data_IF_910659195533
#
_entry.id   IF_910659195533
#
_cell.length_a   1.000
_cell.length_b   1.000
_cell.length_c   1.000
_cell.angle_alpha   90.00
_cell.angle_beta   90.00
_cell.angle_gamma   90.00
#
_symmetry.space_group_name_H-M   'P 1'
#
loop_
_entity.id
_entity.type
_entity.pdbx_description
1 polymer ?
#
# COMPACT_ATOMS: atom_id res chain seq x y z
N UNK A 1 2.28 2.32 -1.01
CA UNK A 1 2.02 2.84 0.35
C UNK A 1 1.93 1.10 1.39
N UNK A 2 2.39 1.18 2.29
CA UNK A 2 2.13 0.10 3.19
C UNK A 2 2.07 0.34 4.78
N UNK A 3 0.77 -0.51 4.90
CA UNK A 3 0.45 -0.42 6.59
C UNK A 3 0.16 -1.73 6.66
N UNK A 4 0.43 -2.24 8.32
CA UNK A 4 0.55 -3.32 8.86
C UNK A 4 -0.19 -3.02 10.26
N UNK A 5 -1.63 -3.56 10.46
CA UNK A 5 -1.84 -3.61 11.53
C UNK A 5 -1.78 -4.96 13.08
N UNK A 6 -1.86 -5.24 13.93
CA UNK A 6 -2.17 -6.29 14.50
C UNK A 6 -3.68 -6.73 14.26
N UNK A 7 -4.63 -5.91 13.74
CA UNK A 7 -6.06 -6.72 13.50
C UNK A 7 -6.67 -5.65 12.31
N UNK A 8 -7.42 -6.84 11.38
CA UNK A 8 -7.96 -6.05 10.56
C UNK A 8 -9.30 -4.52 10.28
N UNK A 9 -9.34 -4.88 11.23
CA UNK A 9 -10.66 -3.23 11.99
C UNK A 9 -9.59 -2.02 11.55
N UNK A 10 -8.31 -1.95 12.36
CA UNK A 10 -7.82 -1.32 12.74
C UNK A 10 -6.76 -0.58 11.16
N UNK A 11 -6.28 -1.79 10.31
CA UNK A 11 -5.75 -1.51 9.01
C UNK A 11 -6.64 -1.14 7.78
N UNK A 12 -8.07 -1.61 8.34
CA UNK A 12 -9.23 -0.55 7.20
C UNK A 12 -9.57 0.89 7.52
N UNK A 13 -9.69 0.66 8.85
CA UNK A 13 -9.95 2.72 9.64
C UNK A 13 -8.38 3.14 9.53
N UNK A 14 -7.21 2.66 9.58
CA UNK A 14 -6.10 3.37 9.38
C UNK A 14 -5.54 3.72 8.38
N UNK A 15 -5.18 2.45 7.82
CA UNK A 15 -4.56 2.27 6.30
C UNK A 15 -5.44 2.67 4.77
N UNK A 16 -6.46 2.10 5.23
CA UNK A 16 -7.79 2.39 3.85
C UNK A 16 -8.80 3.67 3.76
N UNK A 17 -9.04 3.89 5.33
CA UNK A 17 -9.97 4.87 5.43
C UNK A 17 -9.54 6.18 5.35
N UNK A 18 -10.88 7.12 4.18
CA UNK A 18 -10.56 8.29 4.42
C UNK A 18 -10.09 9.47 5.14
N UNK A 19 -10.43 9.00 6.56
CA UNK A 19 -10.25 9.74 7.36
C UNK A 19 -8.64 9.55 7.91
N UNK A 20 -7.82 8.56 7.34
CA UNK A 20 -6.49 8.10 7.85
C UNK A 20 -5.66 8.89 7.00
N UNK A 21 -3.53 8.76 8.26
CA UNK A 21 -2.92 9.76 7.11
C UNK A 21 -2.67 9.38 5.25
N UNK A 22 -2.96 8.07 4.85
CA UNK A 22 -2.76 7.51 3.92
C UNK A 22 -3.75 8.39 2.52
N UNK A 23 -5.07 8.40 2.94
CA UNK A 23 -5.99 8.97 2.46
C UNK A 23 -5.81 10.32 2.44
N UNK A 24 -5.25 10.97 3.78
CA UNK A 24 -4.46 12.35 3.27
C UNK A 24 -3.41 13.41 2.71
N UNK A 25 -2.43 12.05 2.59
CA UNK A 25 -1.21 12.03 1.46
C UNK A 25 -2.34 12.20 0.06
N UNK A 26 -2.70 11.16 -0.38
CA UNK A 26 -3.44 11.13 -1.70
C UNK A 26 -4.19 12.20 -2.16
N UNK A 27 -5.10 12.99 -1.11
CA UNK A 27 -5.90 13.96 -1.32
C UNK A 27 -5.23 14.96 -1.67
N UNK A 28 -4.19 15.02 -1.11
CA UNK A 28 -2.88 16.34 -1.40
C UNK A 28 -1.94 16.30 -2.51
N UNK A 29 -1.91 15.32 -2.88
CA UNK A 29 -0.82 15.04 -4.02
C UNK A 29 -1.65 14.71 -5.16
N UNK A 30 -3.41 14.23 -5.59
CA UNK A 30 -4.57 14.30 -6.53
C UNK A 30 -4.76 15.91 -6.48
N UNK A 31 -4.70 16.49 -5.24
CA UNK A 31 -5.17 17.96 -5.54
C UNK A 31 -4.33 18.62 -6.07
N UNK A 32 -2.98 18.83 -6.31
CA UNK A 32 -2.01 19.19 -7.16
C UNK A 32 -1.81 18.66 -8.36
N UNK A 33 -1.86 17.16 -8.60
CA UNK A 33 -1.97 16.80 -9.84
C UNK A 33 -3.17 17.41 -10.53
N UNK A 34 -4.04 16.83 -10.70
CA UNK A 34 -5.83 17.27 -11.31
C UNK A 34 -5.68 18.53 -11.49
N UNK A 35 -5.17 19.70 -10.29
CA UNK A 35 -5.49 20.86 -10.71
C UNK A 35 -4.25 21.49 -12.02
N UNK A 36 -3.36 20.38 -12.22
CA UNK A 36 -1.74 20.86 -13.13
C UNK A 36 -2.28 19.97 -14.41
N UNK A 37 -3.73 19.45 -14.52
CA UNK A 37 -4.29 18.57 -15.61
C UNK A 37 -3.32 17.12 -16.02
N UNK A 38 -2.57 16.43 -14.51
CA UNK A 38 -2.33 15.35 -14.33
C UNK A 38 -3.47 14.21 -14.04
N UNK A 39 -4.60 13.95 -14.34
CA UNK A 39 -5.24 13.44 -14.08
C UNK A 39 -5.18 11.72 -14.09
N UNK A 40 -4.86 11.65 -15.39
CA UNK A 40 -4.26 10.37 -15.99
C UNK A 40 -3.05 9.55 -15.60
N UNK A 41 -2.48 9.78 -14.38
CA UNK A 41 -0.98 9.14 -13.55
C UNK A 41 -1.65 8.13 -12.72
N UNK A 42 -3.23 8.56 -12.24
CA UNK A 42 -3.84 7.74 -11.22
C UNK A 42 -4.64 6.68 -11.68
N UNK A 43 -4.79 6.75 -13.56
CA UNK A 43 -5.50 5.79 -13.98
C UNK A 43 -4.58 4.96 -14.23
N UNK A 44 -5.03 3.29 -14.37
CA UNK A 44 -4.81 2.03 -14.24
C UNK A 44 -4.58 2.18 -16.05
N UNK A 45 -5.27 2.19 -16.52
CA UNK A 45 -5.12 2.43 -18.46
C UNK A 45 -6.18 3.92 -18.54
N UNK A 46 -5.49 4.26 -19.42
CA UNK A 46 -5.29 5.76 -19.92
C UNK A 46 -7.00 6.15 -20.67
N UNK A 47 -7.68 4.89 -20.95
CA UNK A 47 -8.94 4.98 -21.01
C UNK A 47 -9.92 5.04 -20.29
N UNK A 48 -9.74 5.00 -18.63
CA UNK A 48 -10.22 4.89 -17.97
C UNK A 48 -11.27 5.98 -17.50
N UNK A 49 -12.34 6.40 -17.57
CA UNK A 49 -13.12 7.59 -16.89
C UNK A 49 -12.16 8.34 -16.29
N UNK A 50 -12.13 10.14 -16.34
CA UNK A 50 -11.78 10.59 -15.30
C UNK A 50 -12.62 10.74 -13.74
N UNK A 51 -13.67 10.41 -13.91
CA UNK A 51 -14.91 10.32 -12.93
C UNK A 51 -14.97 8.93 -11.34
N UNK A 52 -13.86 8.23 -12.22
CA UNK A 52 -13.91 6.70 -11.55
C UNK A 52 -12.55 7.16 -11.03
N UNK A 53 -11.65 7.92 -11.09
CA UNK A 53 -10.33 8.17 -10.15
C UNK A 53 -10.81 9.05 -9.33
N UNK A 54 -12.00 8.57 -8.11
CA UNK A 54 -11.95 8.93 -6.50
C UNK A 54 -10.96 8.38 -6.04
N UNK A 55 -10.96 9.36 -4.51
CA UNK A 55 -9.89 9.61 -3.33
C UNK A 55 -10.18 8.03 -2.97
N UNK A 56 -11.03 7.62 -3.01
CA UNK A 56 -11.26 6.10 -2.33
C UNK A 56 -10.72 4.82 -2.77
N UNK A 57 -10.89 5.10 -4.57
CA UNK A 57 -11.06 3.92 -5.39
C UNK A 57 -8.69 4.48 -5.22
N UNK A 58 -8.55 5.25 -5.00
CA UNK A 58 -6.66 5.68 -5.67
C UNK A 58 -6.45 5.13 -3.99
N UNK A 59 -7.18 5.32 -3.03
CA UNK A 59 -6.39 4.92 -1.91
C UNK A 59 -6.36 2.96 -1.62
N UNK A 60 -7.71 2.67 -2.24
CA UNK A 60 -7.64 1.42 -2.62
C UNK A 60 -7.07 0.59 -3.03
N UNK A 61 -6.40 1.59 -4.45
CA UNK A 61 -5.79 0.58 -5.77
C UNK A 61 -3.78 1.11 -5.37
N UNK A 62 -3.45 2.04 -4.35
CA UNK A 62 -2.11 2.53 -4.10
C UNK A 62 -2.27 1.92 -2.83
N UNK A 63 -2.49 1.93 -1.81
CA UNK A 63 -1.94 1.53 -0.57
C UNK A 63 -2.72 -0.42 -0.57
N UNK A 64 -1.20 -1.26 0.14
CA UNK A 64 -1.23 -1.78 0.43
C UNK A 64 -1.62 -1.90 2.36
N UNK A 65 -2.19 -2.59 3.02
CA UNK A 65 -2.83 -2.32 4.18
C UNK A 65 -3.63 -4.03 4.64
N UNK A 66 -3.51 -4.22 5.82
CA UNK A 66 -3.85 -5.67 6.66
C UNK A 66 -2.93 -5.63 7.76
N UNK A 67 -3.65 -7.17 8.09
CA UNK A 67 -2.89 -7.86 9.17
C UNK A 67 -1.40 -8.21 8.50
N UNK A 68 -0.44 -9.07 9.08
CA UNK A 68 1.09 -9.48 8.80
C UNK A 68 0.43 -10.95 7.56
N UNK A 69 -0.27 -11.17 7.37
CA UNK A 69 -0.60 -12.69 6.72
C UNK A 69 -1.53 -11.98 5.28
N UNK A 70 -2.48 -10.94 5.35
CA UNK A 70 -2.77 -10.26 4.14
C UNK A 70 -2.03 -9.25 3.71
N UNK A 71 -0.65 -8.67 4.48
CA UNK A 71 0.36 -7.80 3.64
C UNK A 71 0.87 -8.23 2.53
N UNK A 72 1.47 -9.88 3.66
CA UNK A 72 2.68 -11.06 2.88
C UNK A 72 1.57 -11.05 1.52
N UNK A 73 0.69 -11.52 1.75
CA UNK A 73 -0.39 -12.18 0.18
C UNK A 73 -0.17 -11.06 -0.91
N UNK A 74 -0.87 -10.09 -0.29
CA UNK A 74 -0.67 -8.36 -1.08
C UNK A 74 0.72 -8.46 -2.04
N UNK A 75 1.96 -8.44 -1.37
CA UNK A 75 3.25 -8.80 -1.42
C UNK A 75 3.48 -9.61 -2.60
N UNK A 76 3.58 -10.43 -2.31
CA UNK A 76 3.63 -11.97 -3.09
C UNK A 76 2.47 -11.89 -4.76
N UNK A 77 1.40 -11.56 -4.45
CA UNK A 77 0.46 -10.83 -5.56
C UNK A 77 0.79 -10.11 -6.46
N UNK A 78 1.38 -8.78 -5.87
CA UNK A 78 1.93 -7.54 -6.50
C UNK A 78 3.16 -8.37 -7.05
N UNK A 79 4.33 -8.93 -6.86
CA UNK A 79 5.49 -9.49 -7.54
C UNK A 79 4.72 -9.99 -8.88
N UNK A 80 3.64 -11.00 -8.71
CA UNK A 80 3.18 -11.97 -9.89
C UNK A 80 2.73 -11.08 -11.20
N UNK A 81 1.97 -9.83 -10.79
CA UNK A 81 1.96 -8.24 -11.69
C UNK A 81 3.50 -7.87 -12.23
N UNK A 82 4.36 -7.40 -11.13
CA UNK A 82 5.41 -6.82 -11.12
C UNK A 82 6.12 -7.85 -12.37
N UNK A 83 6.65 -8.86 -12.08
CA UNK A 83 7.63 -9.61 -11.87
C UNK A 83 8.93 -9.17 -10.26
N UNK A 84 10.08 -9.67 -10.71
CA UNK A 84 10.95 -9.61 -9.29
C UNK A 84 11.37 -8.61 -9.19
N UNK A 85 11.59 -8.00 -7.91
CA UNK A 85 12.17 -6.79 -7.72
C UNK A 85 13.21 -6.93 -6.24
N UNK A 86 14.35 -6.18 -6.22
CA UNK A 86 15.13 -6.56 -5.31
C UNK A 86 15.21 -5.97 -4.04
N UNK A 87 14.65 -4.36 -3.63
CA UNK A 87 13.93 -3.94 -2.29
C UNK A 87 12.56 -3.38 -2.61
N UNK A 88 12.06 -3.87 -1.23
CA UNK A 88 10.83 -2.66 -0.87
C UNK A 88 11.42 -1.66 -0.53
N UNK A 89 10.75 -0.75 -1.17
CA UNK A 89 11.10 0.97 0.18
C UNK A 89 9.87 1.59 0.75
N UNK A 90 10.10 1.25 1.94
CA UNK A 90 8.93 1.66 2.86
C UNK A 90 8.77 3.52 2.76
N UNK A 91 7.37 3.48 2.23
CA UNK A 91 6.98 5.11 2.31
C UNK A 91 6.57 5.89 3.75
N UNK A 92 7.29 6.57 4.50
CA UNK A 92 6.67 7.09 5.48
C UNK A 92 6.05 8.22 5.07
N UNK A 93 4.63 8.16 6.36
CA UNK A 93 3.43 8.89 6.05
C UNK A 93 3.65 9.89 6.87
N UNK A 94 3.09 11.38 7.42
CA UNK A 94 2.46 12.00 8.51
C UNK A 94 2.00 10.85 9.60
N UNK A 95 2.09 10.54 10.13
CA UNK A 95 1.84 9.79 11.09
C UNK A 95 0.54 10.61 12.16
N UNK A 96 -0.44 10.32 11.90
CA UNK A 96 -1.69 10.51 12.78
C UNK A 96 -1.90 10.05 14.07
N UNK A 97 -1.22 8.63 14.28
CA UNK A 97 -0.77 7.47 15.34
C UNK A 97 0.48 7.89 15.71
N UNK A 98 1.22 8.04 16.39
CA UNK A 98 2.78 7.56 16.07
C UNK A 98 2.98 6.18 16.57
N UNK A 99 2.21 5.77 17.65
CA UNK A 99 2.22 4.63 17.97
C UNK A 99 2.19 3.38 16.80
N UNK A 100 0.37 3.56 16.48
CA UNK A 100 0.30 2.56 15.05
C UNK A 100 1.48 2.71 13.85
N UNK A 101 1.82 3.90 13.71
CA UNK A 101 2.35 4.02 12.30
C UNK A 101 4.18 3.08 12.92
N UNK A 102 4.31 3.29 14.29
CA UNK A 102 6.11 2.68 14.14
C UNK A 102 5.77 0.89 14.70
N UNK A 103 4.65 0.68 15.53
CA UNK A 103 3.69 -0.95 15.38
C UNK A 103 3.75 -1.28 13.60
N UNK A 104 3.56 -0.62 12.67
CA UNK A 104 3.25 -0.98 11.59
C UNK A 104 4.87 -1.03 10.85
N UNK A 105 5.84 -0.13 11.32
CA UNK A 105 7.32 -0.71 10.53
C UNK A 105 8.13 -1.76 11.29
N UNK A 106 7.46 -2.02 12.90
CA UNK A 106 7.59 -2.91 13.32
C UNK A 106 7.30 -4.50 13.05
N UNK A 107 6.19 -4.35 12.58
CA UNK A 107 5.26 -5.53 11.96
C UNK A 107 6.16 -6.24 10.51
N UNK A 108 6.34 -4.64 9.78
CA UNK A 108 6.84 -4.84 8.19
C UNK A 108 8.30 -5.56 8.32
N UNK A 109 8.83 -5.23 8.99
CA UNK A 109 10.30 -5.51 9.35
C UNK A 109 10.37 -6.92 10.01
N UNK A 110 10.25 -6.86 11.22
CA UNK A 110 9.99 -8.46 11.94
C UNK A 110 9.41 -9.65 11.34
N UNK A 111 8.20 -9.29 10.83
CA UNK A 111 7.16 -10.25 10.43
C UNK A 111 6.98 -10.60 8.92
N UNK A 112 6.27 -9.07 8.39
CA UNK A 112 6.23 -9.19 6.68
C UNK A 112 7.67 -9.82 5.59
N UNK A 113 8.08 -8.84 6.03
CA UNK A 113 9.36 -9.02 4.91
C UNK A 113 10.03 -10.34 5.25
N UNK A 114 10.33 -11.11 6.42
CA UNK A 114 11.16 -12.55 6.95
C UNK A 114 10.07 -13.70 6.12
N UNK A 115 8.68 -13.40 6.05
CA UNK A 115 8.13 -14.15 5.57
C UNK A 115 7.75 -14.42 4.20
N UNK A 116 7.62 -13.02 3.32
CA UNK A 116 8.26 -12.54 1.94
C UNK A 116 9.22 -13.40 1.63
N UNK A 117 10.31 -13.13 1.85
CA UNK A 117 11.56 -13.93 1.30
C UNK A 117 11.77 -14.93 1.60
N UNK A 118 11.15 -15.71 2.79
CA UNK A 118 11.05 -17.41 3.09
C UNK A 118 10.26 -17.92 1.28
N UNK A 119 8.99 -17.31 1.67
CA UNK A 119 8.47 -17.57 0.30
C UNK A 119 8.79 -17.50 -0.93
N UNK A 120 9.08 -16.75 -1.00
CA UNK A 120 10.20 -16.28 -2.34
C UNK A 120 11.40 -17.25 -2.76
N UNK A 121 12.56 -17.53 -1.72
CA UNK A 121 13.67 -18.75 -1.71
C UNK A 121 12.79 -19.76 -1.86
N UNK A 122 11.73 -20.17 -0.99
CA UNK A 122 10.93 -21.89 -1.61
C UNK A 122 10.68 -22.19 -2.90
N UNK A 123 10.05 -20.52 -3.54
CA UNK A 123 9.78 -20.69 -5.17
C UNK A 123 10.51 -20.95 -6.06
N UNK A 124 12.08 -20.31 -5.89
CA UNK A 124 13.52 -20.24 -6.20
C UNK A 124 14.07 -21.61 -6.64
N UNK A 125 13.79 -22.61 -5.19
CA UNK A 125 14.12 -23.48 -5.09
C UNK A 125 13.49 -24.83 -5.82
N UNK A 126 12.27 -24.50 -5.98
CA UNK A 126 10.99 -25.34 -6.58
C UNK A 126 11.08 -25.47 -8.09
N UNK A 127 11.78 -24.55 -8.84
CA UNK A 127 11.76 -24.12 -10.46
C UNK A 127 13.38 -24.96 -10.76
#
# INVERSE_FOLDING_TARGET
SIFVADDEATAQRYGKGLEGPYAYYFKTIMGKLVSAGRIGTFKIDQSMPDEDVTLDWVVDSLVIAGTVSSVVDQILKFRETTGDFGMLVYCGHDWLDADLSKRSMQLFAEEVMPRVNAAIGESAAAE
#
